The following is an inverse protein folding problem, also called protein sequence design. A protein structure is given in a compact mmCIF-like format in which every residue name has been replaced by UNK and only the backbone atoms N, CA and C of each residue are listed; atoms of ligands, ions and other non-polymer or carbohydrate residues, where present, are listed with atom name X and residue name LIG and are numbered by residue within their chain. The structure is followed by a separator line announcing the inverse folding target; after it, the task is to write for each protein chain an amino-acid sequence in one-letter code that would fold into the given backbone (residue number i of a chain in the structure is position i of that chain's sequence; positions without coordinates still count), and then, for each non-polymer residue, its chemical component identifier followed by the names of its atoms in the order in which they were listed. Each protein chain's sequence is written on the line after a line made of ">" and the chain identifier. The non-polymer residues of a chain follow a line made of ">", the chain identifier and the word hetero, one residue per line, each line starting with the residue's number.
data_IF_638866430588
#
_entry.id   IF_638866430588
#
_cell.length_a   1.000
_cell.length_b   1.000
_cell.length_c   1.000
_cell.angle_alpha   90.00
_cell.angle_beta   90.00
_cell.angle_gamma   90.00
#
_symmetry.space_group_name_H-M   'P 1'
#
loop_
_entity.id
_entity.type
_entity.pdbx_description
1 polymer ?
#
# COMPACT_ATOMS: atom_id res chain seq x y z
N UNK A 1 -9.97 1.97 6.57
CA UNK A 1 -8.44 1.70 6.43
C UNK A 1 -8.51 0.22 6.51
N UNK A 2 -8.91 -0.79 7.41
CA UNK A 2 -9.35 -1.92 7.92
C UNK A 2 -9.32 -3.13 6.46
N UNK A 3 -10.13 -2.38 5.24
CA UNK A 3 -10.24 -3.65 3.45
C UNK A 3 -8.50 -3.63 3.56
N UNK A 4 -8.06 -2.34 3.18
CA UNK A 4 -6.65 -3.03 2.45
C UNK A 4 -5.27 -3.76 3.62
N UNK A 5 -5.40 -3.47 4.88
CA UNK A 5 -5.22 -3.80 5.73
C UNK A 5 -5.21 -5.79 5.78
N UNK A 6 -6.54 -5.83 5.63
CA UNK A 6 -7.58 -7.62 5.51
C UNK A 6 -6.55 -7.48 4.08
N UNK A 7 -6.47 -7.46 3.38
CA UNK A 7 -5.94 -7.74 1.60
C UNK A 7 -5.20 -8.15 2.23
N UNK A 8 -4.10 -6.83 2.55
CA UNK A 8 -2.06 -7.30 2.65
C UNK A 8 -2.37 -8.25 3.68
N UNK A 9 -2.75 -8.40 4.65
CA UNK A 9 -2.80 -9.19 5.58
C UNK A 9 -3.20 -10.48 5.19
N UNK A 10 -3.94 -11.09 4.16
CA UNK A 10 -4.50 -12.22 3.03
C UNK A 10 -3.13 -12.45 2.32
N UNK A 11 -2.25 -11.74 2.02
CA UNK A 11 -1.44 -12.10 0.79
C UNK A 11 -0.04 -12.14 1.66
N UNK A 12 0.34 -11.33 2.72
CA UNK A 12 1.23 -11.79 3.77
C UNK A 12 1.55 -13.26 4.33
N UNK A 13 -0.07 -13.77 4.71
CA UNK A 13 -0.41 -14.90 4.71
C UNK A 13 0.11 -16.29 3.82
N UNK A 14 0.00 -15.61 2.76
CA UNK A 14 0.45 -16.83 1.69
C UNK A 14 1.59 -16.59 0.90
N UNK A 15 2.67 -15.67 2.25
CA UNK A 15 4.27 -15.60 1.74
C UNK A 15 4.56 -14.81 1.14
N UNK A 16 4.01 -13.70 0.47
CA UNK A 16 3.85 -12.55 -0.99
C UNK A 16 4.13 -11.54 -0.05
N UNK A 17 4.82 -10.70 -0.88
CA UNK A 17 4.50 -8.94 -0.67
C UNK A 17 4.03 -8.36 -1.73
N UNK A 18 3.42 -7.31 -1.53
CA UNK A 18 3.07 -6.60 -2.65
C UNK A 18 4.20 -6.01 -3.36
N UNK A 19 5.14 -4.88 -2.26
CA UNK A 19 6.38 -4.65 -2.66
C UNK A 19 5.97 -2.89 -3.32
N UNK A 20 5.04 -2.85 -4.09
CA UNK A 20 4.86 -1.15 -4.64
C UNK A 20 3.12 -0.99 -4.32
N UNK A 21 2.84 -0.58 -2.77
CA UNK A 21 1.66 -0.20 -2.29
C UNK A 21 1.92 1.36 -2.42
N UNK A 22 0.92 2.10 -2.69
CA UNK A 22 0.94 3.46 -3.27
C UNK A 22 -0.50 4.07 -3.43
N UNK A 23 -0.96 5.48 -3.52
CA UNK A 23 -2.26 5.44 -3.63
C UNK A 23 -2.75 5.26 -5.39
N UNK A 24 -2.07 5.28 -5.96
CA UNK A 24 -2.04 4.65 -7.52
C UNK A 24 -2.63 3.56 -7.49
N UNK A 25 -2.07 2.65 -6.57
CA UNK A 25 -2.54 1.24 -6.96
C UNK A 25 -3.64 0.76 -5.60
N UNK A 26 -4.35 2.32 -5.40
CA UNK A 26 -5.25 1.86 -4.53
C UNK A 26 -6.73 2.67 -5.25
N UNK A 27 -7.73 1.65 -5.88
CA UNK A 27 -8.81 2.02 -5.90
C UNK A 27 -9.87 1.79 -4.97
N UNK A 28 -11.25 2.99 -5.47
CA UNK A 28 -12.62 2.46 -4.86
C UNK A 28 -13.23 1.73 -5.67
N UNK A 29 -13.94 0.97 -5.29
CA UNK A 29 -15.27 0.50 -5.67
C UNK A 29 -16.18 1.62 -5.37
N UNK A 30 -17.70 0.81 -6.48
CA UNK A 30 -18.77 2.32 -6.36
C UNK A 30 -19.54 1.87 -4.68
N UNK A 31 -18.86 1.38 -3.46
CA UNK A 31 -19.35 1.24 -2.63
C UNK A 31 -18.44 1.64 -1.28
N UNK A 32 -17.31 2.32 -2.03
CA UNK A 32 -16.01 3.10 -1.47
C UNK A 32 -14.93 2.00 -0.92
N UNK A 33 -15.70 0.52 -1.24
CA UNK A 33 -14.47 -0.22 -0.68
C UNK A 33 -12.88 -0.33 -1.34
N UNK A 34 -12.03 -0.60 -0.92
CA UNK A 34 -10.40 -0.47 -1.11
C UNK A 34 -10.20 -1.67 -2.35
N UNK A 35 -9.76 -1.36 -3.18
CA UNK A 35 -9.14 -2.18 -4.41
C UNK A 35 -8.03 -2.37 -4.34
N UNK A 36 -7.23 -3.59 -3.85
CA UNK A 36 -5.54 -3.26 -4.44
C UNK A 36 -5.22 -3.32 -6.04
N UNK A 37 -4.51 -2.65 -6.54
CA UNK A 37 -3.83 -2.81 -8.33
C UNK A 37 -2.31 -2.97 -7.87
N UNK A 38 -1.72 -3.32 -9.26
CA UNK A 38 -0.36 -3.16 -9.31
C UNK A 38 0.71 -4.29 -8.82
N UNK A 39 -0.37 -5.44 -8.90
CA UNK A 39 0.63 -6.88 -8.52
C UNK A 39 2.10 -6.94 -9.15
N UNK A 40 2.79 -6.31 -9.80
CA UNK A 40 3.30 -6.53 -11.05
C UNK A 40 5.23 -6.53 -10.04
N UNK A 41 4.75 -6.04 -8.95
CA UNK A 41 6.10 -5.82 -8.17
C UNK A 41 5.83 -7.29 -6.78
N UNK A 42 4.63 -7.90 -7.05
CA UNK A 42 4.72 -9.28 -5.91
C UNK A 42 4.86 -10.23 -6.38
N UNK A 43 6.06 -10.77 -5.30
CA UNK A 43 6.94 -11.60 -5.28
C UNK A 43 6.82 -12.40 -3.40
N UNK A 44 7.38 -13.49 -3.65
CA UNK A 44 7.50 -14.26 -2.34
C UNK A 44 7.99 -13.53 -1.48
N UNK A 45 8.31 -13.76 0.08
CA UNK A 45 9.29 -12.89 0.49
C UNK A 45 10.19 -13.24 -0.32
N UNK A 46 11.71 -13.03 0.42
CA UNK A 46 12.90 -13.24 0.28
C UNK A 46 13.29 -13.42 -1.32
N UNK A 47 12.48 -13.26 -2.21
CA UNK A 47 12.71 -13.08 -3.72
C UNK A 47 13.05 -11.61 -4.30
N UNK A 48 14.13 -11.44 -5.38
CA UNK A 48 14.64 -10.62 -5.69
C UNK A 48 13.58 -9.82 -6.43
N UNK A 49 13.68 -8.90 -6.19
CA UNK A 49 12.52 -7.45 -6.85
C UNK A 49 13.46 -6.89 -8.06
N UNK A 50 13.15 -7.00 -9.32
CA UNK A 50 13.57 -6.03 -10.50
C UNK A 50 13.04 -4.82 -10.74
N UNK A 51 11.82 -4.82 -10.01
CA UNK A 51 11.23 -3.27 -9.60
C UNK A 51 10.95 -3.29 -8.19
N UNK A 52 11.02 -2.24 -7.58
CA UNK A 52 10.42 -2.04 -6.39
C UNK A 52 9.93 -1.16 -5.86
N UNK A 53 8.80 -0.55 -5.55
CA UNK A 53 8.65 0.84 -4.83
C UNK A 53 8.40 1.89 -5.88
N UNK A 54 7.68 2.76 -4.82
CA UNK A 54 7.43 4.12 -5.58
C UNK A 54 7.76 5.14 -4.85
N UNK A 55 8.69 6.41 -5.78
CA UNK A 55 10.05 7.25 -5.01
C UNK A 55 8.31 8.43 -4.45
N UNK A 56 8.92 8.63 -3.29
CA UNK A 56 8.15 9.51 -2.17
C UNK A 56 7.15 8.53 -1.21
N UNK A 57 6.85 7.33 -1.65
CA UNK A 57 6.04 6.20 -0.63
C UNK A 57 7.14 5.25 0.02
N UNK A 58 7.93 4.73 -0.73
CA UNK A 58 9.51 4.03 -0.18
C UNK A 58 10.49 4.63 0.34
N UNK A 59 11.05 3.82 1.17
CA UNK A 59 12.01 5.01 1.75
C UNK A 59 13.45 4.42 1.13
N UNK A 60 13.42 2.85 0.48
CA UNK A 60 14.49 2.99 -0.33
C UNK A 60 14.13 1.79 -1.18
N UNK A 61 14.93 1.73 -2.27
CA UNK A 61 15.11 0.44 -4.02
C UNK A 61 15.54 -0.59 -2.51
N UNK A 62 14.65 -1.61 -2.57
CA UNK A 62 14.46 -3.16 -2.16
C UNK A 62 15.60 -4.22 -3.11
N UNK A 63 16.07 -4.83 -2.28
CA UNK A 63 17.13 -5.88 -2.89
C UNK A 63 16.15 -7.42 -3.31
N UNK A 64 15.23 -7.08 -2.39
CA UNK A 64 13.91 -8.38 -2.03
C UNK A 64 12.74 -8.47 -1.83
N UNK A 65 11.95 -9.06 -1.81
CA UNK A 65 10.82 -8.97 -1.15
C UNK A 65 10.69 -9.18 0.41
N UNK A 66 10.10 -8.34 0.64
CA UNK A 66 9.58 -7.95 2.55
C UNK A 66 8.22 -7.90 2.69
N UNK A 67 8.06 -8.17 3.56
CA UNK A 67 6.33 -7.54 4.27
C UNK A 67 6.09 -6.18 4.82
N UNK A 68 7.60 -6.00 5.09
CA UNK A 68 7.82 -4.30 5.87
C UNK A 68 7.92 -3.31 4.81
N UNK A 69 7.91 -3.44 3.79
CA UNK A 69 7.21 -2.86 2.52
C UNK A 69 6.13 -2.55 2.68
N UNK A 70 5.35 -3.15 2.63
CA UNK A 70 3.75 -3.00 2.37
C UNK A 70 3.39 -2.03 3.84
N UNK A 71 4.25 -2.74 4.92
CA UNK A 71 3.36 -2.22 6.33
C UNK A 71 4.07 -1.13 6.37
N UNK A 72 5.26 -0.72 6.22
CA UNK A 72 5.76 0.87 6.25
C UNK A 72 4.62 2.13 5.35
N UNK A 73 4.63 1.44 3.82
CA UNK A 73 3.91 2.54 3.27
C UNK A 73 2.26 2.52 3.56
N UNK A 74 1.72 1.12 4.62
CA UNK A 74 0.14 1.51 4.64
C UNK A 74 0.47 2.23 5.88
N UNK A 75 1.22 2.72 6.90
CA UNK A 75 1.48 3.57 8.31
C UNK A 75 1.30 5.04 7.48
N UNK A 76 1.84 5.31 6.25
CA UNK A 76 2.04 6.50 5.53
C UNK A 76 0.52 6.74 4.67
N UNK A 77 -0.02 5.76 4.71
CA UNK A 77 -1.52 6.03 3.77
C UNK A 77 -2.14 6.38 5.16
N UNK A 78 -1.93 5.74 5.75
CA UNK A 78 -3.25 6.26 7.25
C UNK A 78 -3.30 7.68 7.43
N UNK A 79 -1.56 8.28 7.76
CA UNK A 79 -1.45 9.15 7.86
C UNK A 79 -2.30 10.25 7.03
N UNK A 80 -1.73 10.17 5.52
CA UNK A 80 -2.24 10.42 4.26
C UNK A 80 -3.88 10.93 4.04
N UNK A 81 -4.70 9.83 4.78
CA UNK A 81 -6.12 9.55 4.39
C UNK A 81 -6.59 10.86 5.61
N UNK A 82 -6.12 10.41 6.69
CA UNK A 82 -6.29 11.33 7.59
C UNK A 82 -6.48 13.21 7.59
N UNK A 83 -4.92 13.46 6.83
CA UNK A 83 -4.81 14.54 6.39
C UNK A 83 -5.97 14.83 4.88
N UNK A 84 -6.25 14.54 4.72
CA UNK A 84 -7.12 14.67 3.72
C UNK A 84 -8.42 14.65 4.00
N UNK A 85 -8.76 13.89 5.05
CA UNK A 85 -10.35 14.74 5.76
C UNK A 85 -10.06 15.58 6.33
N UNK A 86 -9.29 15.79 7.04
CA UNK A 86 -9.43 17.29 8.03
C UNK A 86 -9.61 18.09 6.95
N UNK A 87 -8.70 18.25 5.11
CA UNK A 87 -8.75 19.42 5.05
C UNK A 87 -10.39 19.85 4.11
N UNK A 88 -10.82 18.36 4.22
CA UNK A 88 -12.46 18.37 3.44
C UNK A 88 -12.99 19.08 4.26
N UNK A 89 -12.91 18.89 5.49
CA UNK A 89 -13.86 19.32 6.84
C UNK A 89 -13.76 21.20 6.67
N UNK A 90 -12.37 21.37 6.90
CA UNK A 90 -11.64 23.02 7.21
C UNK A 90 -12.45 23.54 5.60
N UNK A 91 -13.03 23.08 4.75
CA UNK A 91 -13.15 23.62 3.14
C UNK A 91 -15.12 24.09 3.45
N UNK A 92 -15.20 23.15 3.33
CA UNK A 92 -17.00 22.98 3.93
C UNK A 92 -17.73 23.89 5.39
N UNK A 93 -16.49 24.57 5.61
CA UNK A 93 -16.77 25.10 7.21
C UNK A 93 -16.58 26.45 6.82
#
# INVERSE_FOLDING_TARGET
>A
MDGIRGVVGHLHSLGFAHNDLNPTNIALDGDDNPIILGFGSCKRFDEQLLSSGTYGWTDECYATSARQHDESVIQKLEAWSMEEKNKRATKES
#
